data_IF_177190615793
#
_entry.id   IF_177190615793
#
_cell.length_a   1.000
_cell.length_b   1.000
_cell.length_c   1.000
_cell.angle_alpha   90.00
_cell.angle_beta   90.00
_cell.angle_gamma   90.00
#
_symmetry.space_group_name_H-M   'P 1'
#
loop_
_entity.id
_entity.type
_entity.pdbx_description
1 polymer ?
#
# COMPACT_ATOMS: atom_id res chain seq x y z
N UNK A 1 0.47 -19.53 -12.97
CA UNK A 1 0.55 -19.23 -11.65
C UNK A 1 0.68 -17.89 -11.21
N UNK A 2 -0.33 -16.98 -11.10
CA UNK A 2 -0.21 -15.60 -10.56
C UNK A 2 0.35 -15.49 -9.28
N UNK A 3 1.65 -14.83 -9.53
CA UNK A 3 2.51 -14.55 -7.86
C UNK A 3 1.53 -13.23 -7.50
N UNK A 4 1.62 -13.03 -6.19
CA UNK A 4 0.68 -11.85 -6.16
C UNK A 4 1.47 -10.62 -6.04
N UNK A 5 1.08 -9.34 -6.07
CA UNK A 5 1.78 -8.08 -6.43
C UNK A 5 3.16 -8.05 -5.63
N UNK A 6 2.71 -8.63 -4.21
CA UNK A 6 3.13 -8.86 -3.21
C UNK A 6 4.86 -9.45 -3.10
N UNK A 7 4.35 -10.38 -3.83
CA UNK A 7 5.86 -11.44 -4.42
C UNK A 7 6.63 -11.08 -5.34
N UNK A 8 6.00 -10.52 -6.30
CA UNK A 8 6.81 -9.32 -7.67
C UNK A 8 7.58 -8.06 -7.14
N UNK A 9 6.81 -7.29 -6.08
CA UNK A 9 7.77 -6.19 -5.50
C UNK A 9 8.34 -6.32 -4.60
N UNK A 10 8.26 -7.80 -4.15
CA UNK A 10 10.15 -8.34 -3.01
C UNK A 10 11.06 -8.72 -3.90
N UNK A 11 10.63 -9.75 -4.99
CA UNK A 11 11.58 -9.95 -6.16
C UNK A 11 12.29 -8.64 -6.71
N UNK A 12 11.50 -7.58 -6.86
CA UNK A 12 12.35 -6.26 -7.01
C UNK A 12 13.21 -5.41 -6.57
N UNK A 13 12.38 -5.66 -4.73
CA UNK A 13 13.43 -5.37 -4.20
C UNK A 13 14.53 -5.76 -4.08
N UNK A 14 14.61 -6.89 -3.45
CA UNK A 14 15.58 -8.21 -4.28
C UNK A 14 16.29 -7.82 -4.85
N UNK A 15 15.88 -7.17 -6.33
CA UNK A 15 16.89 -7.22 -7.28
C UNK A 15 17.89 -5.70 -7.39
N UNK A 16 17.67 -4.70 -6.40
CA UNK A 16 17.72 -3.29 -6.29
C UNK A 16 16.66 -2.22 -5.90
N UNK A 17 17.05 -1.05 -5.52
CA UNK A 17 15.79 0.16 -5.65
C UNK A 17 15.99 0.84 -6.72
N UNK A 18 17.14 0.25 -7.07
CA UNK A 18 16.88 1.83 -8.76
C UNK A 18 15.92 0.96 -9.60
N UNK A 19 15.42 0.01 -9.63
CA UNK A 19 14.20 -0.42 -10.75
C UNK A 19 12.81 0.37 -10.13
N UNK A 20 12.69 0.97 -8.95
CA UNK A 20 11.31 1.70 -8.63
C UNK A 20 11.50 2.91 -9.49
N UNK A 21 11.47 3.01 -10.53
CA UNK A 21 11.74 4.61 -11.31
C UNK A 21 10.75 5.81 -11.10
N UNK A 22 9.39 5.00 -11.32
CA UNK A 22 7.94 5.70 -10.68
C UNK A 22 7.76 5.81 -9.43
N UNK A 23 7.62 5.28 -8.33
CA UNK A 23 7.74 5.20 -7.09
C UNK A 23 8.57 6.30 -6.51
N UNK A 24 9.67 6.29 -6.44
CA UNK A 24 10.77 7.07 -6.65
C UNK A 24 10.98 8.90 -6.89
N UNK A 25 10.13 9.27 -7.90
CA UNK A 25 9.51 10.26 -8.39
C UNK A 25 8.22 10.88 -7.58
N UNK A 26 7.46 10.09 -6.58
CA UNK A 26 6.78 10.42 -5.18
C UNK A 26 6.94 10.61 -4.52
N UNK A 27 8.11 9.79 -3.72
CA UNK A 27 8.47 9.41 -2.60
C UNK A 27 9.35 9.17 -2.54
N UNK A 28 10.03 10.03 -1.05
CA UNK A 28 11.58 9.88 -0.70
C UNK A 28 12.30 8.65 -0.71
N UNK A 29 13.17 8.93 -0.75
CA UNK A 29 13.90 7.34 -0.14
C UNK A 29 13.64 6.99 1.29
N UNK A 30 13.75 7.60 2.29
CA UNK A 30 13.16 6.87 3.44
C UNK A 30 11.93 6.49 3.88
N UNK A 31 10.71 7.20 2.74
CA UNK A 31 9.72 6.44 2.59
C UNK A 31 9.52 5.33 1.82
N UNK A 32 10.35 5.18 0.94
CA UNK A 32 10.36 3.62 0.13
C UNK A 32 9.99 2.53 0.77
N UNK A 33 10.31 2.68 2.22
CA UNK A 33 10.28 1.31 2.92
C UNK A 33 9.00 1.09 3.53
N UNK A 34 8.06 1.78 3.51
CA UNK A 34 6.75 2.14 4.10
C UNK A 34 5.45 1.66 2.77
N UNK A 35 6.39 2.16 1.63
CA UNK A 35 5.21 2.60 0.47
C UNK A 35 5.55 1.02 -0.49
N UNK A 36 6.65 0.76 -0.49
CA UNK A 36 7.14 -1.21 -1.49
C UNK A 36 5.90 -2.10 0.00
N UNK A 37 6.42 -1.69 0.86
CA UNK A 37 5.69 -3.07 1.87
C UNK A 37 3.45 -2.69 0.93
N UNK A 38 3.72 -3.94 1.34
CA UNK A 38 1.62 -4.06 0.68
C UNK A 38 1.01 -3.12 1.53
N UNK A 39 0.46 -2.11 1.16
CA UNK A 39 -0.02 -1.29 2.30
C UNK A 39 -1.38 -2.20 2.56
N UNK A 40 -2.35 -1.96 3.74
CA UNK A 40 -3.98 -2.26 4.13
C UNK A 40 -4.50 -1.29 4.24
N UNK A 41 -5.84 -1.75 3.43
CA UNK A 41 -6.79 -0.66 3.50
C UNK A 41 -8.55 -1.56 3.83
N UNK A 42 -9.24 -0.80 4.61
CA UNK A 42 -10.68 -1.18 5.52
C UNK A 42 -11.38 -1.04 4.18
N UNK A 43 -11.38 -2.08 2.93
CA UNK A 43 -12.67 -2.15 2.23
C UNK A 43 -14.00 -1.83 3.01
N UNK A 44 -14.16 -3.04 3.20
CA UNK A 44 -15.75 -3.12 3.75
C UNK A 44 -16.24 -1.83 4.96
N UNK A 45 -15.51 -1.09 5.21
CA UNK A 45 -15.70 0.09 6.80
C UNK A 45 -15.75 0.95 5.70
N UNK A 46 -14.75 1.43 4.09
CA UNK A 46 -15.37 2.42 3.27
C UNK A 46 -16.34 2.08 2.61
N UNK A 47 -17.53 2.34 3.09
CA UNK A 47 -19.08 1.75 2.27
C UNK A 47 -19.30 2.97 1.80
N UNK A 48 -19.14 4.30 1.93
CA UNK A 48 -19.71 5.76 2.21
C UNK A 48 -19.09 6.85 1.76
N UNK A 49 -19.13 8.03 1.51
CA UNK A 49 -18.26 8.89 1.56
C UNK A 49 -18.20 9.92 2.38
N UNK A 50 -19.04 9.61 3.37
CA UNK A 50 -19.25 10.28 4.44
C UNK A 50 -17.57 9.28 5.81
N UNK A 51 -17.46 7.85 5.56
CA UNK A 51 -16.03 7.21 5.93
C UNK A 51 -15.29 8.22 5.49
N UNK A 52 -14.89 8.76 4.13
CA UNK A 52 -13.56 8.96 3.75
C UNK A 52 -13.12 10.71 4.47
N UNK A 53 -14.32 11.17 5.29
CA UNK A 53 -14.19 12.24 6.08
C UNK A 53 -13.82 11.87 7.47
N UNK A 54 -13.87 10.63 8.06
CA UNK A 54 -13.25 10.26 9.48
C UNK A 54 -12.05 10.75 9.74
N UNK A 55 -11.58 11.35 11.15
CA UNK A 55 -10.13 11.91 10.91
C UNK A 55 -9.43 11.01 11.94
N UNK A 56 -9.42 9.58 11.30
CA UNK A 56 -8.76 8.57 12.52
C UNK A 56 -8.78 7.21 11.50
N UNK A 57 -8.08 6.54 11.44
CA UNK A 57 -7.85 5.12 10.92
C UNK A 57 -8.82 4.14 11.96
N UNK A 58 -9.29 4.01 10.93
CA UNK A 58 -10.42 2.37 11.87
C UNK A 58 -9.80 1.75 12.63
N UNK A 59 -10.58 0.91 13.76
CA UNK A 59 -9.80 -0.26 14.08
C UNK A 59 -9.69 -1.16 13.48
N UNK A 60 -8.45 -2.18 14.17
CA UNK A 60 -8.18 -3.30 13.39
C UNK A 60 -9.18 -4.33 12.67
N UNK A 61 -10.25 -4.24 13.74
CA UNK A 61 -11.38 -5.44 13.28
C UNK A 61 -12.50 -4.99 12.14
N UNK A 62 -12.10 -3.91 11.93
CA UNK A 62 -12.91 -2.97 10.50
C UNK A 62 -12.02 -3.37 8.92
N UNK A 63 -10.72 -3.38 9.46
CA UNK A 63 -9.94 -3.86 8.69
C UNK A 63 -10.67 -5.59 7.85
N UNK A 64 -11.14 -6.18 8.59
CA UNK A 64 -11.30 -7.74 8.03
C UNK A 64 -12.23 -7.91 6.68
N UNK A 65 -11.61 -8.76 6.43
CA UNK A 65 -11.40 -8.98 4.91
C UNK A 65 -12.65 -10.06 4.58
N UNK A 66 -13.97 -9.78 4.24
CA UNK A 66 -14.89 -10.90 3.55
C UNK A 66 -14.64 -11.87 2.80
N UNK A 67 -13.58 -11.55 2.06
CA UNK A 67 -13.06 -12.10 0.12
C UNK A 67 -11.86 -13.07 1.06
N UNK A 68 -11.47 -12.90 1.69
CA UNK A 68 -10.14 -13.70 2.39
C UNK A 68 -10.96 -14.41 3.93
N UNK A 69 -11.83 -13.92 4.54
CA UNK A 69 -12.43 -14.57 5.50
C UNK A 69 -11.08 -14.80 7.16
N UNK A 70 -10.25 -13.44 7.06
CA UNK A 70 -9.04 -13.57 7.78
C UNK A 70 -8.91 -12.00 8.07
N UNK A 71 -8.80 -11.97 9.61
CA UNK A 71 -8.73 -10.46 10.34
C UNK A 71 -7.18 -10.39 9.74
N UNK A 72 -6.60 -9.38 9.85
CA UNK A 72 -5.57 -8.41 9.37
C UNK A 72 -4.18 -9.06 10.85
N UNK A 73 -3.68 -9.17 10.29
CA UNK A 73 -2.02 -9.23 11.31
C UNK A 73 -1.56 -8.39 12.15
N UNK A 74 -1.54 -7.91 13.31
CA UNK A 74 -1.16 -6.91 14.27
C UNK A 74 -0.01 -6.22 13.72
N UNK A 75 0.69 -6.55 13.21
CA UNK A 75 2.01 -6.34 12.21
C UNK A 75 1.76 -5.68 11.28
N UNK A 76 0.93 -5.74 10.70
CA UNK A 76 -0.22 -5.09 9.42
C UNK A 76 -0.88 -3.65 9.36
N UNK A 77 -1.49 -4.09 11.19
CA UNK A 77 -2.39 -2.69 11.34
C UNK A 77 -1.31 -1.73 11.93
N UNK A 78 -0.39 -2.23 12.75
CA UNK A 78 0.76 -1.45 12.79
C UNK A 78 1.67 -0.66 12.32
N UNK A 79 1.60 -1.25 10.91
CA UNK A 79 2.38 -0.61 9.57
C UNK A 79 1.25 0.58 9.18
N UNK A 80 0.05 0.23 9.14
CA UNK A 80 -0.97 1.42 8.78
C UNK A 80 -0.59 2.60 9.94
N UNK A 81 -0.91 2.30 10.51
CA UNK A 81 -0.64 3.27 12.03
C UNK A 81 0.78 3.85 11.53
N UNK A 82 1.94 3.29 11.26
CA UNK A 82 3.05 4.06 10.88
C UNK A 82 2.57 4.83 9.76
N UNK A 83 2.52 3.96 8.97
CA UNK A 83 2.43 4.95 7.88
C UNK A 83 1.08 5.97 7.61
N UNK A 84 -0.38 5.97 8.53
CA UNK A 84 -0.60 7.39 8.61
C UNK A 84 -0.29 8.31 9.46
N UNK A 85 0.45 8.13 10.61
CA UNK A 85 1.19 9.17 11.16
C UNK A 85 2.13 9.87 10.55
N UNK A 86 3.05 8.61 9.66
CA UNK A 86 4.36 9.47 8.66
C UNK A 86 3.96 10.14 7.81
N UNK A 87 3.02 9.90 7.07
CA UNK A 87 2.12 11.08 6.21
C UNK A 87 1.11 11.87 6.64
N UNK A 88 1.65 12.10 7.89
CA UNK A 88 0.32 13.07 8.51
C UNK A 88 -1.18 12.88 8.41
N UNK A 89 -2.11 12.03 7.58
CA UNK A 89 -3.18 11.70 7.29
C UNK A 89 -4.00 12.05 8.40
N UNK A 90 -4.95 13.08 8.07
CA UNK A 90 -5.52 13.54 9.36
C UNK A 90 -7.18 12.91 8.89
N UNK A 91 -7.19 12.56 7.77
CA UNK A 91 -8.98 11.76 7.37
C UNK A 91 -8.63 10.47 6.60
N UNK A 92 -9.30 10.06 6.56
CA UNK A 92 -9.18 8.37 5.64
C UNK A 92 -9.23 8.68 4.40
N UNK A 93 -9.75 9.52 3.90
CA UNK A 93 -9.88 9.84 2.25
C UNK A 93 -8.19 10.14 2.13
N UNK A 94 -7.37 10.93 2.68
CA UNK A 94 -6.63 11.28 2.46
C UNK A 94 -5.13 10.21 2.35
N UNK A 95 -5.75 8.97 3.63
CA UNK A 95 -5.00 7.76 3.85
C UNK A 95 -5.16 6.91 2.35
N UNK A 96 -6.58 6.91 1.98
CA UNK A 96 -6.96 6.10 0.77
C UNK A 96 -6.42 6.84 -0.46
N UNK A 97 -5.99 7.98 -0.68
CA UNK A 97 -5.44 8.67 -1.71
C UNK A 97 -4.09 8.53 -1.84
N UNK A 98 -3.14 8.00 -0.70
CA UNK A 98 -2.17 7.71 -0.18
C UNK A 98 -2.00 6.23 -0.70
N UNK A 99 -3.17 5.37 -0.58
CA UNK A 99 -2.48 3.79 -0.51
C UNK A 99 -3.12 3.40 -2.16
N UNK A 100 -3.83 3.84 -3.02
CA UNK A 100 -3.72 4.29 -4.09
C UNK A 100 -2.97 4.72 -5.11
N UNK A 101 -2.50 5.50 -4.42
CA UNK A 101 -0.78 6.18 -5.24
C UNK A 101 0.00 5.21 -5.26
N UNK A 102 -0.35 5.05 -3.76
CA UNK A 102 1.41 3.60 -3.31
C UNK A 102 1.26 2.66 -4.74
N UNK A 103 -0.47 1.81 -4.64
CA UNK A 103 -0.93 0.88 -5.41
C UNK A 103 -0.28 0.67 -7.26
N UNK A 104 -0.65 1.75 -7.46
CA UNK A 104 -0.64 2.32 -8.81
C UNK A 104 0.91 2.48 -9.38
N UNK A 105 1.25 3.15 -8.58
CA UNK A 105 3.00 3.39 -8.42
C UNK A 105 3.90 2.03 -8.64
N UNK A 106 3.52 1.25 -7.67
CA UNK A 106 4.33 0.25 -7.68
C UNK A 106 3.68 -0.72 -8.67
N UNK A 107 2.65 -1.05 -9.13
CA UNK A 107 2.08 -1.44 -9.99
C UNK A 107 3.14 -1.32 -11.27
N UNK A 108 3.01 0.44 -11.61
CA UNK A 108 3.29 0.88 -12.65
C UNK A 108 5.08 -0.37 -12.46
N UNK A 109 6.00 -0.29 -11.70
CA UNK A 109 7.34 -0.16 -11.57
C UNK A 109 7.78 -1.78 -11.49
N UNK A 110 6.81 -2.50 -11.38
CA UNK A 110 6.31 -4.06 -11.95
C UNK A 110 6.22 -4.11 -13.34
N UNK A 111 5.06 -3.39 -13.62
CA UNK A 111 4.99 -3.55 -15.53
C UNK A 111 6.49 -3.37 -16.31
N UNK A 112 6.82 -2.04 -15.70
CA UNK A 112 8.22 -1.54 -16.75
C UNK A 112 9.60 -2.31 -16.34
N UNK A 113 9.34 -3.09 -14.90
CA UNK A 113 10.39 -3.90 -14.95
C UNK A 113 10.37 -5.17 -15.59
N UNK A 114 9.15 -5.53 -15.61
CA UNK A 114 8.42 -6.85 -16.58
C UNK A 114 9.03 -6.70 -18.11
N UNK A 115 8.55 -5.35 -18.53
CA UNK A 115 8.98 -5.25 -19.96
C UNK A 115 10.06 -5.00 -20.41
N UNK A 116 11.24 -4.84 -19.11
CA UNK A 116 12.53 -4.96 -19.48
C UNK A 116 13.19 -6.26 -19.81
N UNK A 117 12.64 -6.94 -18.67
CA UNK A 117 12.84 -8.53 -18.38
C UNK A 117 12.97 -9.14 -19.75
N UNK A 118 11.81 -8.88 -20.67
CA UNK A 118 11.19 -9.17 -22.10
C UNK A 118 11.31 -8.79 -23.39
N UNK A 119 12.18 -7.74 -22.95
CA UNK A 119 12.42 -7.02 -24.19
C UNK A 119 13.75 -7.38 -25.11
#
# INVERSE_FOLDING_TARGET
MASSLEHMADNLTSANFDKFREVTKLFAPSEMSLIIRKGVYPYEYTDSWDKLQVPSLPNKFQFYSALTEIHLYDEDYDHAIRVWNHFDCTILGAYSDLYLKADVFLSADVYESFREINA
#
